data_IF_730325330723
#
_entry.id   IF_730325330723
#
_cell.length_a   1.000
_cell.length_b   1.000
_cell.length_c   1.000
_cell.angle_alpha   90.00
_cell.angle_beta   90.00
_cell.angle_gamma   90.00
#
_symmetry.space_group_name_H-M   'P 1'
#
loop_
_entity.id
_entity.type
_entity.pdbx_description
1 polymer ?
#
# COMPACT_ATOMS: atom_id res chain seq x y z
N UNK A 1 -2.50 9.18 -20.55
CA UNK A 1 -3.48 9.46 -21.50
C UNK A 1 -2.43 8.18 -22.92
N UNK A 2 -1.15 8.26 -23.61
CA UNK A 2 -1.23 7.68 -24.36
C UNK A 2 -0.94 6.24 -24.10
N UNK A 3 -0.35 6.00 -23.69
CA UNK A 3 -0.37 3.96 -22.78
C UNK A 3 -1.98 3.86 -23.13
N UNK A 4 -2.98 4.14 -22.34
CA UNK A 4 -4.15 3.81 -22.27
C UNK A 4 -4.99 3.53 -23.82
N UNK A 5 -4.45 4.51 -24.55
CA UNK A 5 -4.71 4.85 -26.09
C UNK A 5 -4.41 3.73 -26.90
N UNK A 6 -3.14 3.66 -26.42
CA UNK A 6 -2.35 2.26 -27.01
C UNK A 6 -2.63 0.99 -27.01
N UNK A 7 -3.22 0.39 -25.79
CA UNK A 7 -3.81 -0.42 -25.21
C UNK A 7 -5.33 -0.85 -26.14
N UNK A 8 -5.96 0.25 -26.29
CA UNK A 8 -7.33 0.01 -26.62
C UNK A 8 -6.80 0.26 -27.91
N UNK A 9 -6.45 0.77 -29.17
CA UNK A 9 -6.52 0.05 -30.04
C UNK A 9 -5.30 -0.85 -30.71
N UNK A 10 -4.55 -1.45 -29.58
CA UNK A 10 -4.07 -2.80 -29.87
C UNK A 10 -5.07 -4.16 -29.70
N UNK A 11 -6.83 -3.56 -28.86
CA UNK A 11 -7.22 -4.50 -28.95
C UNK A 11 -8.52 -4.55 -29.70
N UNK A 12 -8.53 -3.41 -30.39
CA UNK A 12 -9.52 -2.75 -31.48
C UNK A 12 -10.76 -2.17 -30.52
N UNK A 13 -10.37 -2.32 -29.37
CA UNK A 13 -11.67 -1.01 -28.44
C UNK A 13 -11.75 0.29 -28.56
N UNK A 14 -12.77 0.35 -28.48
CA UNK A 14 -13.37 1.61 -28.67
C UNK A 14 -13.84 2.30 -27.69
N UNK A 15 -13.70 3.93 -27.26
CA UNK A 15 -14.51 4.80 -25.90
C UNK A 15 -15.21 5.66 -26.55
N UNK A 16 -16.60 5.73 -26.11
CA UNK A 16 -17.79 6.73 -26.32
C UNK A 16 -17.31 7.81 -25.41
N UNK A 17 -18.21 8.87 -25.74
CA UNK A 17 -18.29 10.08 -24.90
C UNK A 17 -18.66 10.01 -23.68
N UNK A 18 -19.54 9.11 -23.29
CA UNK A 18 -19.50 8.66 -22.15
C UNK A 18 -19.01 7.62 -20.82
N UNK A 19 -17.71 7.34 -21.39
CA UNK A 19 -16.63 7.09 -21.12
C UNK A 19 -16.40 5.37 -21.24
N UNK A 20 -17.08 4.62 -22.26
CA UNK A 20 -17.66 2.91 -22.03
C UNK A 20 -16.85 2.64 -22.98
N UNK A 21 -16.35 1.18 -22.64
CA UNK A 21 -15.47 0.97 -23.65
C UNK A 21 -16.47 -0.39 -24.61
N UNK A 22 -16.23 0.11 -25.90
CA UNK A 22 -16.98 -1.02 -26.59
C UNK A 22 -16.47 -1.49 -27.85
N UNK A 23 -17.03 -2.57 -28.51
CA UNK A 23 -16.96 -3.13 -29.65
C UNK A 23 -17.76 -3.86 -30.34
N UNK A 24 -17.78 -3.74 -31.44
CA UNK A 24 -18.45 -3.87 -32.72
C UNK A 24 -18.60 -5.29 -33.04
N UNK A 25 -19.41 -6.64 -33.22
CA UNK A 25 -19.16 -7.28 -33.77
C UNK A 25 -20.29 -8.34 -34.51
N UNK A 26 -20.26 -8.97 -35.18
CA UNK A 26 -21.09 -9.89 -36.00
C UNK A 26 -21.56 -11.55 -35.35
N UNK A 27 -22.02 -12.11 -35.91
CA UNK A 27 -22.83 -13.28 -35.27
C UNK A 27 -21.20 -14.21 -35.58
N UNK A 28 -20.25 -14.07 -36.70
CA UNK A 28 -19.06 -15.45 -37.37
C UNK A 28 -18.21 -14.87 -36.12
N UNK A 29 -17.58 -13.14 -35.69
CA UNK A 29 -16.36 -13.06 -34.96
C UNK A 29 -16.78 -12.31 -33.55
N UNK A 30 -18.22 -12.53 -32.77
CA UNK A 30 -18.86 -12.33 -31.89
C UNK A 30 -17.83 -13.12 -30.54
N UNK A 31 -17.31 -14.12 -30.52
CA UNK A 31 -16.91 -14.79 -29.61
C UNK A 31 -15.37 -14.32 -29.21
N UNK A 32 -14.50 -13.69 -30.31
CA UNK A 32 -13.29 -13.39 -30.78
C UNK A 32 -13.22 -11.76 -30.22
N UNK A 33 -14.48 -11.25 -30.89
CA UNK A 33 -14.03 -9.93 -30.22
C UNK A 33 -14.47 -9.50 -28.90
N UNK A 34 -15.77 -10.78 -27.96
CA UNK A 34 -15.79 -10.70 -27.07
C UNK A 34 -14.64 -10.77 -26.08
N UNK A 35 -13.74 -11.90 -26.35
CA UNK A 35 -12.51 -12.77 -26.23
C UNK A 35 -11.36 -10.98 -25.63
N UNK A 36 -11.49 -10.35 -27.09
CA UNK A 36 -10.19 -8.86 -27.21
C UNK A 36 -11.33 -7.88 -25.91
N UNK A 37 -12.23 -7.57 -25.84
CA UNK A 37 -12.85 -6.61 -25.00
C UNK A 37 -12.11 -7.00 -23.70
N UNK A 38 -12.46 -8.17 -23.63
CA UNK A 38 -12.11 -8.50 -22.06
C UNK A 38 -10.15 -8.55 -21.65
N UNK A 39 -9.69 -9.20 -22.75
CA UNK A 39 -8.59 -8.96 -22.75
C UNK A 39 -7.75 -7.48 -22.69
N UNK A 40 -8.40 -6.63 -22.81
CA UNK A 40 -8.41 -5.21 -23.04
C UNK A 40 -8.61 -4.53 -21.78
N UNK A 41 -9.59 -5.03 -21.12
CA UNK A 41 -10.05 -4.53 -19.91
C UNK A 41 -8.90 -5.46 -18.40
N UNK A 42 -8.29 -6.22 -19.26
CA UNK A 42 -7.50 -6.82 -17.98
C UNK A 42 -6.13 -5.76 -17.92
N UNK A 43 -5.74 -5.57 -19.31
CA UNK A 43 -4.51 -4.65 -19.79
C UNK A 43 -4.86 -3.73 -19.33
N UNK A 44 -5.97 -2.84 -19.36
CA UNK A 44 -5.92 -1.56 -19.06
C UNK A 44 -6.23 -1.59 -17.44
N UNK A 45 -7.11 -3.17 -16.63
CA UNK A 45 -6.92 -2.96 -15.36
C UNK A 45 -5.55 -2.93 -14.48
N UNK A 46 -4.54 -3.78 -15.29
CA UNK A 46 -3.18 -3.54 -15.14
C UNK A 46 -2.24 -2.54 -14.70
N UNK A 47 -2.47 -1.36 -16.11
CA UNK A 47 -1.96 -0.20 -16.21
C UNK A 47 -2.61 0.80 -15.00
N UNK A 48 -3.87 0.59 -14.65
CA UNK A 48 -4.52 1.27 -13.03
C UNK A 48 -3.68 0.71 -12.51
N UNK A 49 -3.25 -0.65 -11.69
CA UNK A 49 -2.23 -1.41 -10.75
C UNK A 49 -0.83 -0.07 -11.05
N UNK A 50 -0.69 -0.23 -12.11
CA UNK A 50 0.66 0.10 -11.74
C UNK A 50 0.55 2.23 -11.61
N UNK A 51 -0.56 2.44 -11.85
CA UNK A 51 -0.77 3.68 -11.64
C UNK A 51 -0.85 3.86 -10.12
N UNK A 52 -1.44 3.15 -9.51
CA UNK A 52 -1.79 2.85 -8.06
C UNK A 52 -0.41 3.05 -7.40
N UNK A 53 0.38 1.91 -7.56
CA UNK A 53 1.78 1.86 -7.58
C UNK A 53 2.46 3.23 -8.09
N UNK A 54 2.51 4.06 -8.28
CA UNK A 54 3.32 5.37 -8.48
C UNK A 54 2.67 6.26 -7.38
N UNK A 55 1.54 6.28 -6.62
CA UNK A 55 1.08 6.74 -5.77
C UNK A 55 1.69 6.58 -4.54
N UNK A 56 1.76 4.95 -4.84
CA UNK A 56 2.39 4.47 -3.03
C UNK A 56 3.67 4.37 -3.00
N UNK A 57 4.39 4.46 -4.19
CA UNK A 57 5.96 5.04 -4.29
C UNK A 57 6.13 6.19 -3.90
N UNK A 58 4.83 7.13 -4.42
CA UNK A 58 5.07 8.68 -4.00
C UNK A 58 5.40 8.72 -2.45
N UNK A 59 4.28 7.79 -1.85
CA UNK A 59 4.01 8.23 -0.59
C UNK A 59 4.98 7.58 0.34
N UNK A 60 5.56 6.26 0.11
CA UNK A 60 6.83 6.36 0.87
C UNK A 60 8.13 6.81 0.44
N UNK A 61 8.31 7.59 -0.42
CA UNK A 61 9.01 8.75 -1.16
C UNK A 61 9.00 9.71 0.23
N UNK A 62 7.72 10.21 0.47
CA UNK A 62 7.46 11.38 1.21
C UNK A 62 7.55 10.80 2.57
N UNK A 63 7.43 9.59 3.05
CA UNK A 63 8.02 9.09 3.96
C UNK A 63 9.71 9.00 4.57
N UNK A 64 9.93 8.37 3.57
CA UNK A 64 11.63 8.63 3.45
C UNK A 64 12.22 9.85 3.52
N UNK A 65 11.50 10.75 3.00
CA UNK A 65 12.10 11.91 3.00
C UNK A 65 12.00 12.88 4.51
N UNK A 66 10.81 12.28 5.28
CA UNK A 66 10.76 12.93 5.98
C UNK A 66 11.61 12.31 7.27
N UNK A 67 11.71 10.97 7.74
CA UNK A 67 13.19 10.49 8.08
C UNK A 67 14.21 10.87 7.68
N UNK A 68 14.82 11.53 6.40
CA UNK A 68 16.14 12.44 6.39
C UNK A 68 15.84 13.16 6.82
N UNK A 69 15.37 14.36 6.44
CA UNK A 69 15.08 15.23 7.00
C UNK A 69 14.73 15.28 8.93
N UNK A 70 14.69 14.39 8.89
CA UNK A 70 14.79 14.52 10.56
C UNK A 70 15.85 13.48 11.38
N UNK A 71 17.03 13.07 10.51
CA UNK A 71 17.55 12.36 11.24
C UNK A 71 17.41 11.32 11.47
N UNK A 72 16.27 10.70 11.31
CA UNK A 72 16.07 9.10 11.62
C UNK A 72 16.72 8.24 11.02
N UNK A 73 17.29 7.28 11.12
CA UNK A 73 18.04 6.35 10.76
C UNK A 73 17.27 5.12 10.71
N UNK A 74 17.11 4.77 9.52
CA UNK A 74 16.15 3.33 8.97
C UNK A 74 17.19 2.58 7.81
N UNK A 75 16.37 1.02 7.90
CA UNK A 75 16.84 0.26 7.11
C UNK A 75 15.49 -0.17 5.97
N UNK A 76 15.43 0.02 4.27
CA UNK A 76 14.38 -0.45 3.82
C UNK A 76 13.70 -1.72 3.43
N UNK A 77 12.92 -1.50 3.23
CA UNK A 77 12.13 -3.20 2.76
C UNK A 77 12.50 -4.28 3.66
N UNK A 78 12.48 -4.89 4.95
CA UNK A 78 12.74 -5.36 6.07
C UNK A 78 11.36 -6.41 6.02
N UNK A 79 12.32 -7.52 5.49
CA UNK A 79 11.27 -8.80 5.24
C UNK A 79 11.67 -9.96 7.41
N UNK A 80 10.20 -10.13 7.82
CA UNK A 80 10.88 -11.32 8.96
C UNK A 80 9.60 -12.20 8.84
N UNK A 81 10.28 -13.40 9.29
CA UNK A 81 9.52 -15.46 9.18
C UNK A 81 8.61 -15.04 10.76
N UNK A 82 7.21 -15.07 10.48
CA UNK A 82 6.71 -15.12 11.33
C UNK A 82 6.23 -16.53 11.94
N UNK A 83 5.76 -16.96 13.16
CA UNK A 83 5.29 -17.59 14.06
C UNK A 83 4.56 -19.04 12.71
N UNK A 84 3.46 -18.89 11.81
CA UNK A 84 3.02 -19.04 10.79
C UNK A 84 3.71 -19.61 9.62
N UNK A 85 5.21 -19.88 9.98
CA UNK A 85 6.25 -19.59 9.42
C UNK A 85 6.10 -18.70 7.53
N UNK A 86 5.47 -17.93 7.25
CA UNK A 86 4.69 -17.03 6.45
C UNK A 86 6.31 -15.92 6.35
N UNK A 87 6.41 -14.96 5.29
CA UNK A 87 7.27 -14.16 5.26
C UNK A 87 6.25 -12.68 5.37
N UNK A 88 6.55 -12.11 5.84
CA UNK A 88 6.05 -10.83 6.23
C UNK A 88 7.03 -9.66 5.92
N UNK A 89 6.64 -8.87 4.95
CA UNK A 89 7.64 -7.52 4.37
C UNK A 89 7.09 -6.07 5.13
N UNK A 90 7.93 -5.15 5.36
CA UNK A 90 7.50 -4.12 5.82
C UNK A 90 7.95 -3.19 5.32
N UNK A 91 7.56 -1.92 5.18
CA UNK A 91 8.41 -0.94 4.76
C UNK A 91 9.58 -0.06 4.79
N UNK A 92 9.52 -0.04 6.27
CA UNK A 92 11.16 0.03 7.02
C UNK A 92 10.82 -0.02 8.24
N UNK A 93 12.37 -0.28 9.09
CA UNK A 93 12.76 -0.65 10.14
C UNK A 93 13.61 0.37 10.99
N UNK A 94 13.29 0.62 12.15
CA UNK A 94 14.25 1.37 12.44
C UNK A 94 14.95 0.72 13.89
N UNK A 95 16.08 0.59 14.20
CA UNK A 95 16.93 -0.57 14.50
C UNK A 95 16.63 0.05 16.13
N UNK A 96 16.28 -0.93 17.42
CA UNK A 96 16.49 -0.73 18.30
C UNK A 96 18.38 0.23 19.03
N UNK A 97 17.56 0.46 20.18
CA UNK A 97 18.92 1.35 21.20
C UNK A 97 19.02 1.10 22.22
N UNK A 98 19.61 0.62 22.96
CA UNK A 98 19.63 0.13 24.57
C UNK A 98 17.79 -0.23 25.08
N UNK A 99 17.55 0.79 25.50
CA UNK A 99 15.88 0.44 26.44
C UNK A 99 14.74 1.15 24.98
N UNK A 100 15.30 1.79 24.12
CA UNK A 100 14.56 1.68 22.62
C UNK A 100 14.37 0.36 21.75
N UNK A 101 12.86 0.27 21.75
CA UNK A 101 12.54 -1.01 21.09
C UNK A 101 12.65 -0.87 19.44
N UNK A 102 12.80 -1.96 18.61
CA UNK A 102 12.46 -2.06 17.44
C UNK A 102 11.66 -1.11 17.01
N UNK A 103 11.84 -0.37 16.09
CA UNK A 103 10.28 0.40 15.23
C UNK A 103 10.41 0.04 13.90
N UNK A 104 9.06 -1.12 13.97
CA UNK A 104 8.87 -1.53 12.60
C UNK A 104 7.84 -0.62 11.80
N UNK A 105 8.00 -0.28 10.48
CA UNK A 105 6.86 0.92 10.07
C UNK A 105 6.30 0.61 8.40
N UNK A 106 5.09 0.26 8.78
CA UNK A 106 4.11 0.07 7.41
C UNK A 106 3.77 1.24 6.87
N UNK A 107 3.45 1.44 5.49
CA UNK A 107 3.24 2.43 4.41
C UNK A 107 1.84 2.48 3.94
N UNK A 108 0.67 3.06 4.24
CA UNK A 108 -0.41 2.70 3.39
C UNK A 108 -1.05 3.98 3.14
N UNK A 109 -1.19 4.34 1.43
CA UNK A 109 -2.05 5.93 0.55
C UNK A 109 -3.30 5.11 1.05
N UNK A 110 -3.53 4.22 0.95
CA UNK A 110 -5.48 3.81 0.84
C UNK A 110 -5.73 3.12 2.07
N UNK A 111 -5.84 3.83 3.38
CA UNK A 111 -6.19 2.90 4.55
C UNK A 111 -7.77 2.40 4.34
N UNK A 112 -8.24 1.16 4.73
CA UNK A 112 -9.21 0.37 4.58
C UNK A 112 -9.27 -0.70 5.65
N UNK A 113 -10.68 -0.61 6.11
CA UNK A 113 -10.61 -1.96 7.09
C UNK A 113 -9.97 -3.59 6.98
N UNK A 114 -10.44 -3.52 5.49
CA UNK A 114 -9.55 -4.66 5.43
C UNK A 114 -7.79 -4.42 5.21
N UNK A 115 -7.41 -3.18 4.74
CA UNK A 115 -6.02 -3.37 5.03
C UNK A 115 -5.97 -3.46 6.58
N UNK A 116 -6.65 -2.77 7.76
CA UNK A 116 -6.35 -3.01 9.02
C UNK A 116 -5.94 -4.76 9.69
N UNK A 117 -6.68 -5.56 9.46
CA UNK A 117 -6.62 -6.86 9.41
C UNK A 117 -5.83 -7.76 8.32
N UNK A 118 -5.00 -7.25 7.75
CA UNK A 118 -4.05 -7.73 6.39
C UNK A 118 -2.65 -7.15 7.94
N UNK A 119 -2.68 -6.02 8.38
CA UNK A 119 -1.41 -5.37 9.57
C UNK A 119 -1.33 -6.17 10.32
N UNK A 120 -2.65 -6.21 11.10
CA UNK A 120 -3.20 -7.14 12.20
C UNK A 120 -2.20 -7.94 12.44
N UNK A 121 -2.72 -8.69 11.49
CA UNK A 121 -2.54 -10.68 10.90
C UNK A 121 -0.80 -10.77 11.00
N UNK A 122 -0.17 -9.81 10.10
CA UNK A 122 1.11 -9.69 9.42
C UNK A 122 1.63 -9.38 11.27
N UNK A 123 1.03 -8.44 11.62
CA UNK A 123 1.75 -8.22 13.31
C UNK A 123 1.83 -9.33 14.08
N UNK A 124 0.70 -9.72 14.38
CA UNK A 124 0.75 -11.10 15.33
C UNK A 124 1.37 -11.77 14.98
N UNK A 125 1.14 -12.22 13.44
CA UNK A 125 2.61 -13.66 13.22
C UNK A 125 3.88 -13.32 13.68
N UNK A 126 4.40 -11.91 13.68
CA UNK A 126 5.91 -11.38 14.06
C UNK A 126 6.06 -11.12 15.43
N UNK A 127 5.19 -10.50 16.41
CA UNK A 127 5.02 -9.71 17.51
C UNK A 127 5.18 -11.15 18.10
N UNK A 128 4.88 -12.51 17.99
CA UNK A 128 5.22 -13.59 19.23
C UNK A 128 6.20 -13.96 19.16
N UNK A 129 7.20 -13.89 18.01
CA UNK A 129 8.64 -14.74 17.86
C UNK A 129 9.92 -13.61 17.64
N UNK A 130 9.45 -11.99 17.41
CA UNK A 130 10.56 -11.27 17.75
C UNK A 130 11.10 -11.19 19.60
N UNK A 131 12.56 -11.24 19.41
CA UNK A 131 12.57 -10.48 20.91
C UNK A 131 13.05 -9.23 21.31
N UNK A 132 12.81 -8.73 22.01
CA UNK A 132 12.49 -7.35 22.05
C UNK A 132 12.21 -6.28 22.11
N UNK A 133 10.35 -6.77 22.26
CA UNK A 133 9.40 -6.22 21.79
C UNK A 133 9.01 -4.62 20.93
N UNK A 134 8.99 -5.40 19.88
CA UNK A 134 9.68 -4.04 18.78
C UNK A 134 7.72 -3.39 18.57
N UNK A 135 7.55 -2.30 18.27
CA UNK A 135 6.89 -1.31 18.11
C UNK A 135 6.20 -1.55 16.57
N UNK A 136 4.97 -1.74 16.35
CA UNK A 136 4.60 -1.48 14.85
C UNK A 136 3.91 -0.30 14.66
N UNK A 137 4.84 0.98 13.86
CA UNK A 137 4.08 1.85 13.63
C UNK A 137 3.17 1.71 11.91
N UNK A 138 2.00 2.30 11.51
CA UNK A 138 1.70 2.24 10.37
C UNK A 138 0.97 3.91 10.18
N UNK A 139 2.10 4.24 9.29
CA UNK A 139 1.71 5.58 8.39
C UNK A 139 0.62 5.55 7.24
N UNK A 140 -0.22 6.47 7.47
CA UNK A 140 -1.45 6.58 6.82
C UNK A 140 -1.32 8.31 6.35
N UNK A 141 -1.94 7.97 4.98
CA UNK A 141 -1.78 8.82 3.94
C UNK A 141 -3.31 9.64 3.79
N UNK A 142 -3.94 10.29 5.30
CA UNK A 142 -5.12 10.82 5.60
C UNK A 142 -5.06 12.06 4.03
N UNK A 143 -3.99 12.54 3.81
CA UNK A 143 -4.23 13.53 2.70
C UNK A 143 -5.19 13.30 1.84
N UNK A 144 -5.23 12.03 0.89
CA UNK A 144 -5.70 11.55 0.39
C UNK A 144 -7.11 11.32 0.35
N UNK A 145 -7.29 10.56 1.63
CA UNK A 145 -8.16 10.13 1.94
C UNK A 145 -8.84 9.83 3.47
N UNK A 146 -9.21 10.02 4.14
CA UNK A 146 -9.47 10.43 5.42
C UNK A 146 -9.98 8.92 5.71
N UNK A 147 -8.93 8.02 6.62
CA UNK A 147 -9.37 6.84 7.20
C UNK A 147 -10.69 7.17 8.62
N UNK A 148 -11.91 5.86 8.42
CA UNK A 148 -12.62 5.38 9.12
C UNK A 148 -11.91 5.13 10.73
N UNK A 149 -12.74 5.60 11.41
CA UNK A 149 -12.87 6.08 12.78
C UNK A 149 -12.41 4.34 13.45
N UNK A 150 -13.70 3.11 12.87
CA UNK A 150 -13.14 1.51 13.38
C UNK A 150 -12.20 1.50 12.74
N UNK A 151 -11.78 1.90 11.48
CA UNK A 151 -10.30 1.10 10.92
C UNK A 151 -9.09 1.61 11.17
N UNK A 152 -8.87 2.81 12.44
CA UNK A 152 -8.41 3.30 13.19
C UNK A 152 -8.17 2.54 14.37
N UNK A 153 -9.44 2.19 15.16
CA UNK A 153 -9.42 1.96 16.21
C UNK A 153 -8.88 0.46 16.53
N UNK A 154 -9.27 -0.29 15.21
CA UNK A 154 -8.88 -1.54 14.91
C UNK A 154 -7.40 -1.45 15.06
N UNK A 155 -6.92 -0.96 14.81
CA UNK A 155 -4.88 -0.73 14.94
C UNK A 155 -4.94 -0.48 16.62
N UNK A 156 -4.99 -0.13 17.23
CA UNK A 156 -4.66 0.48 18.42
C UNK A 156 -5.51 -0.74 19.09
N UNK A 157 -6.17 -1.56 19.15
CA UNK A 157 -6.35 -2.71 19.76
C UNK A 157 -5.81 -3.96 19.60
N UNK A 158 -4.70 -3.40 18.84
CA UNK A 158 -3.89 -4.51 18.49
C UNK A 158 -2.23 -4.18 19.09
N UNK A 159 -2.34 -2.97 19.78
CA UNK A 159 -0.71 -1.88 19.33
C UNK A 159 -0.31 -1.86 18.54
N UNK A 160 -0.78 -1.32 17.51
CA UNK A 160 -0.40 -0.94 16.52
C UNK A 160 -0.34 0.77 16.60
N UNK A 161 0.42 1.29 16.35
CA UNK A 161 0.69 2.78 16.64
C UNK A 161 0.04 3.18 14.89
N UNK A 162 -0.89 3.92 14.79
CA UNK A 162 -1.10 4.76 13.69
C UNK A 162 -0.38 5.95 13.78
N UNK A 163 -0.07 6.56 12.61
CA UNK A 163 0.33 7.81 12.40
C UNK A 163 -0.02 8.71 11.24
N UNK A 164 -1.22 9.46 11.46
CA UNK A 164 -1.55 10.06 10.35
C UNK A 164 -0.35 11.11 10.16
N UNK A 165 -0.32 11.19 8.06
CA UNK A 165 0.33 12.03 7.72
C UNK A 165 0.56 13.22 8.19
N UNK A 166 -0.53 13.62 8.34
CA UNK A 166 -1.07 15.44 9.23
C UNK A 166 -0.41 15.58 9.96
N UNK A 167 -0.17 14.36 10.51
CA UNK A 167 0.22 15.00 12.35
C UNK A 167 1.34 14.00 12.66
N UNK A 168 1.98 13.62 11.54
CA UNK A 168 3.69 13.12 12.11
C UNK A 168 4.75 13.77 12.48
N UNK A 169 4.52 15.06 12.30
CA UNK A 169 5.76 15.73 13.15
C UNK A 169 5.18 15.45 14.44
N UNK A 170 4.85 14.79 15.78
CA UNK A 170 4.33 14.78 17.06
C UNK A 170 5.10 13.22 16.92
N UNK A 171 5.60 12.69 15.79
CA UNK A 171 6.45 11.21 16.06
C UNK A 171 7.69 10.97 16.03
N UNK A 172 8.41 12.81 15.39
CA UNK A 172 10.04 13.06 15.23
C UNK A 172 10.58 12.36 16.46
N UNK A 173 10.18 12.61 17.97
CA UNK A 173 10.82 12.55 19.04
C UNK A 173 11.30 10.69 19.18
N UNK A 174 10.05 10.18 18.82
CA UNK A 174 9.65 8.72 19.59
C UNK A 174 10.68 8.05 18.60
N UNK A 175 10.77 8.22 16.87
CA UNK A 175 11.62 7.85 15.36
C UNK A 175 12.91 8.49 15.77
N UNK A 176 13.15 9.04 16.04
CA UNK A 176 14.48 9.79 15.94
C UNK A 176 15.57 9.32 17.39
N UNK A 177 14.23 8.61 18.68
CA UNK A 177 15.52 8.26 19.79
C UNK A 177 16.35 6.76 19.61
#
# INVERSE_FOLDING_TARGET
>A
MEIFNTILNSHGISIDDDKSLYVRANLSNYPAKKHMLTQCMMKVSDLFVLSQSNVKSLFIEDVKNFFEQNNIRYTEGPSFIGKSKLLNNFDFVISHYKDIPERIIRVVNNYSLDYAKSIIFSWKDIKEVRSNNPILYTFINDTVKVPSKEALQALSEYDIKYVLWSQRDKYIKELSA
#
